data_IF_889668571220
#
_entry.id   IF_889668571220
#
_cell.length_a   1.000
_cell.length_b   1.000
_cell.length_c   1.000
_cell.angle_alpha   90.00
_cell.angle_beta   90.00
_cell.angle_gamma   90.00
#
_symmetry.space_group_name_H-M   'P 1'
#
loop_
_entity.id
_entity.type
_entity.pdbx_description
1 polymer ?
#
# COMPACT_ATOMS: atom_id res chain seq x y z
N UNK A 1 -25.43 -5.51 30.40
CA UNK A 1 -24.95 -6.76 29.33
C UNK A 1 -26.08 -6.56 28.29
N UNK A 2 -27.30 -6.29 28.16
CA UNK A 2 -28.29 -6.29 26.93
C UNK A 2 -27.80 -5.34 25.82
N UNK A 3 -27.49 -4.44 26.60
CA UNK A 3 -27.44 -2.92 26.09
C UNK A 3 -26.22 -2.50 25.00
N UNK A 4 -25.01 -3.12 25.38
CA UNK A 4 -23.39 -3.51 24.55
C UNK A 4 -23.66 -4.38 23.76
N UNK A 5 -24.57 -5.98 23.86
CA UNK A 5 -25.01 -6.54 22.60
C UNK A 5 -25.82 -5.89 21.50
N UNK A 6 -26.72 -4.94 22.13
CA UNK A 6 -28.05 -4.15 20.97
C UNK A 6 -27.10 -3.29 19.92
N UNK A 7 -26.39 -2.50 20.71
CA UNK A 7 -25.40 -1.55 20.54
C UNK A 7 -24.27 -2.19 19.52
N UNK A 8 -23.82 -3.46 19.90
CA UNK A 8 -22.60 -4.17 18.62
C UNK A 8 -23.25 -4.61 17.22
N UNK A 9 -24.83 -4.90 17.51
CA UNK A 9 -25.34 -5.59 16.89
C UNK A 9 -26.35 -4.23 15.48
N UNK A 10 -26.26 -3.04 16.22
CA UNK A 10 -26.45 -2.00 15.72
C UNK A 10 -25.57 -1.27 14.78
N UNK A 11 -24.19 -1.51 15.22
CA UNK A 11 -23.29 -1.09 14.54
C UNK A 11 -22.89 -1.95 13.33
N UNK A 12 -22.92 -3.28 13.36
CA UNK A 12 -22.81 -4.30 12.45
C UNK A 12 -23.74 -4.00 11.24
N UNK A 13 -24.91 -3.95 11.87
CA UNK A 13 -25.82 -3.46 10.73
C UNK A 13 -25.75 -2.43 10.10
N UNK A 14 -25.07 -1.46 10.94
CA UNK A 14 -25.23 0.36 10.42
C UNK A 14 -23.81 0.13 9.55
N UNK A 15 -22.88 -0.18 9.81
CA UNK A 15 -21.60 -0.56 8.77
C UNK A 15 -21.94 -1.38 7.56
N UNK A 16 -22.98 -2.62 7.53
CA UNK A 16 -23.65 -3.57 6.80
C UNK A 16 -24.64 -2.32 5.59
N UNK A 17 -25.29 -1.86 5.95
CA UNK A 17 -26.83 -1.20 5.42
C UNK A 17 -26.47 -0.42 5.02
N UNK A 18 -25.71 0.50 5.54
CA UNK A 18 -25.79 2.12 5.50
C UNK A 18 -24.19 2.74 5.31
N UNK A 19 -23.18 1.77 5.10
CA UNK A 19 -21.89 2.25 4.21
C UNK A 19 -21.67 1.33 2.91
N UNK A 20 -21.46 2.42 1.87
CA UNK A 20 -21.27 1.87 0.66
C UNK A 20 -19.60 1.24 0.46
N UNK A 21 -19.60 0.15 0.87
CA UNK A 21 -18.40 -0.48 0.60
C UNK A 21 -18.26 -0.30 -1.09
N UNK A 22 -17.14 0.08 -1.36
CA UNK A 22 -16.99 0.15 -2.99
C UNK A 22 -17.13 -1.86 -3.53
N UNK A 23 -17.31 -2.05 -4.51
CA UNK A 23 -16.85 -3.73 -5.05
C UNK A 23 -15.70 -3.88 -5.16
N UNK A 24 -15.41 -5.09 -4.18
CA UNK A 24 -14.47 -6.02 -3.99
C UNK A 24 -13.39 -5.77 -5.85
N UNK A 25 -13.77 -5.68 -6.69
CA UNK A 25 -13.50 -5.50 -8.07
C UNK A 25 -12.93 -4.19 -8.16
N UNK A 26 -13.42 -3.12 -7.56
CA UNK A 26 -12.72 -1.31 -7.77
C UNK A 26 -11.61 -1.29 -7.02
N UNK A 27 -11.87 -2.11 -5.78
CA UNK A 27 -10.50 -2.11 -4.87
C UNK A 27 -9.34 -2.74 -5.07
N UNK A 28 -9.44 -4.08 -5.99
CA UNK A 28 -8.92 -4.91 -6.36
C UNK A 28 -8.25 -4.14 -7.71
N UNK A 29 -9.05 -3.50 -8.62
CA UNK A 29 -8.35 -2.59 -9.55
C UNK A 29 -7.13 -1.40 -8.88
N UNK A 30 -7.59 -0.76 -7.76
CA UNK A 30 -6.76 0.31 -6.86
C UNK A 30 -5.59 -0.48 -6.40
N UNK A 31 -5.57 -1.42 -5.49
CA UNK A 31 -4.50 -1.94 -5.15
C UNK A 31 -3.64 -2.65 -6.24
N UNK A 32 -4.20 -3.05 -7.44
CA UNK A 32 -3.05 -3.33 -8.78
C UNK A 32 -2.34 -2.65 -8.92
N UNK A 33 -2.65 -0.98 -9.42
CA UNK A 33 -2.46 0.37 -9.72
C UNK A 33 -1.35 0.72 -9.20
N UNK A 34 -1.42 0.28 -7.54
CA UNK A 34 -0.54 1.02 -6.23
C UNK A 34 0.98 -0.16 -6.76
N UNK A 35 0.55 -1.66 -6.79
CA UNK A 35 1.38 -2.46 -6.91
C UNK A 35 2.40 -2.26 -7.67
N UNK A 36 1.91 -2.02 -9.11
CA UNK A 36 2.75 -1.79 -10.26
C UNK A 36 3.24 -0.37 -10.22
N UNK A 37 2.49 0.51 -9.69
CA UNK A 37 3.36 1.91 -9.20
C UNK A 37 4.70 1.69 -8.10
N UNK A 38 4.68 0.77 -7.46
CA UNK A 38 5.30 0.45 -6.21
C UNK A 38 6.79 -0.55 -7.06
N UNK A 39 6.41 -1.14 -7.79
CA UNK A 39 7.68 -2.25 -8.48
C UNK A 39 8.43 -1.10 -9.16
N UNK A 40 7.30 0.14 -10.38
CA UNK A 40 8.29 0.97 -10.82
C UNK A 40 9.43 1.50 -10.30
N UNK A 41 8.88 2.57 -8.68
CA UNK A 41 9.62 2.88 -8.00
C UNK A 41 10.70 1.88 -7.26
N UNK A 42 10.87 0.89 -7.10
CA UNK A 42 11.71 -0.38 -6.70
C UNK A 42 12.79 -0.49 -7.13
N UNK A 43 12.82 -0.84 -8.79
CA UNK A 43 13.34 -0.42 -9.61
C UNK A 43 14.18 0.67 -10.48
N UNK A 44 13.72 1.76 -10.06
CA UNK A 44 14.33 2.95 -10.07
C UNK A 44 15.58 3.12 -9.06
N UNK A 45 14.83 2.92 -7.66
CA UNK A 45 15.66 2.58 -6.24
C UNK A 45 17.01 2.03 -6.78
N UNK A 46 16.59 0.98 -7.36
CA UNK A 46 17.96 -0.10 -7.37
C UNK A 46 18.83 0.49 -8.54
N UNK A 47 18.43 1.28 -9.37
CA UNK A 47 19.33 2.00 -10.68
C UNK A 47 19.96 2.93 -9.88
N UNK A 48 19.75 3.87 -8.97
CA UNK A 48 20.51 4.79 -8.35
C UNK A 48 21.35 3.78 -7.07
N UNK A 49 20.98 2.69 -6.62
CA UNK A 49 21.89 1.95 -5.45
C UNK A 49 23.15 1.89 -6.51
N UNK A 50 22.84 1.22 -7.38
CA UNK A 50 23.99 0.97 -8.52
C UNK A 50 24.83 1.71 -8.80
N UNK A 51 24.26 3.20 -9.24
CA UNK A 51 25.19 4.16 -9.71
C UNK A 51 25.65 4.57 -8.69
N UNK A 52 25.13 5.08 -7.78
CA UNK A 52 25.70 5.87 -6.66
C UNK A 52 27.10 4.52 -5.86
N UNK A 53 26.82 3.28 -5.71
CA UNK A 53 27.89 2.36 -5.70
C UNK A 53 28.84 2.56 -6.24
N UNK A 54 28.45 2.54 -7.11
CA UNK A 54 30.36 2.27 -8.20
C UNK A 54 30.32 3.71 -8.25
N UNK A 55 29.79 4.48 -8.42
CA UNK A 55 30.22 5.66 -8.63
C UNK A 55 31.38 6.46 -7.50
N UNK A 56 30.74 5.83 -6.07
CA UNK A 56 31.29 5.91 -4.72
C UNK A 56 32.67 4.98 -4.49
N UNK A 57 32.48 3.84 -5.06
CA UNK A 57 33.75 2.55 -5.38
C UNK A 57 34.73 3.31 -6.29
N UNK A 58 34.24 3.87 -7.21
CA UNK A 58 35.23 4.05 -8.07
C UNK A 58 36.24 5.46 -7.70
N UNK A 59 35.38 6.63 -6.75
CA UNK A 59 36.13 7.80 -6.75
C UNK A 59 36.72 7.21 -5.26
N UNK A 60 36.53 6.57 -3.98
CA UNK A 60 37.58 5.91 -3.05
C UNK A 60 38.65 5.19 -3.67
N UNK A 61 38.53 4.61 -4.78
CA UNK A 61 39.84 3.92 -5.38
C UNK A 61 40.81 4.84 -5.84
N UNK A 62 40.36 5.85 -6.65
CA UNK A 62 41.06 6.88 -7.34
C UNK A 62 41.81 7.61 -6.09
N UNK A 63 41.61 7.73 -5.00
CA UNK A 63 41.75 8.68 -3.62
C UNK A 63 42.29 7.75 -2.70
#
# INVERSE_FOLDING_TARGET
MEKLKNYIIESIDEIRNKVSWPKFSELQSSAILVLVASLIFALVIWVFDLGFNNALAWFYKEF
#
